data_IF_775596635180
#
_entry.id   IF_775596635180
#
_cell.length_a   1.000
_cell.length_b   1.000
_cell.length_c   1.000
_cell.angle_alpha   90.00
_cell.angle_beta   90.00
_cell.angle_gamma   90.00
#
_symmetry.space_group_name_H-M   'P 1'
#
loop_
_entity.id
_entity.type
_entity.pdbx_description
1 polymer ?
#
# COMPACT_ATOMS: atom_id res chain seq x y z
N UNK A 1 58.91 46.10 24.38
CA UNK A 1 58.13 46.96 23.48
C UNK A 1 56.89 45.77 23.43
N UNK A 2 55.05 46.62 22.97
CA UNK A 2 54.30 46.63 23.11
C UNK A 2 53.59 44.98 23.40
N UNK A 3 52.49 44.28 24.42
CA UNK A 3 51.90 43.70 24.31
C UNK A 3 50.58 43.97 23.78
N UNK A 4 49.36 42.86 23.17
CA UNK A 4 48.69 43.20 22.86
C UNK A 4 47.72 42.39 23.95
N UNK A 5 46.69 43.13 24.35
CA UNK A 5 45.71 42.46 25.47
C UNK A 5 44.42 42.34 24.92
N UNK A 6 43.71 41.38 26.03
CA UNK A 6 42.42 41.60 25.84
C UNK A 6 41.09 41.40 24.88
N UNK A 7 40.13 40.56 24.80
CA UNK A 7 38.91 40.41 26.18
C UNK A 7 37.89 39.51 25.54
N UNK A 8 37.53 39.25 26.43
CA UNK A 8 36.56 37.61 26.06
C UNK A 8 35.48 38.85 27.10
N UNK A 9 34.55 38.73 25.67
CA UNK A 9 32.82 39.68 26.80
C UNK A 9 31.53 38.66 25.96
N UNK A 10 30.70 38.63 26.79
CA UNK A 10 29.83 37.58 27.15
C UNK A 10 28.42 38.90 27.24
N UNK A 11 27.33 38.41 27.02
CA UNK A 11 26.15 39.08 26.78
C UNK A 11 25.69 39.97 26.22
N UNK A 12 24.26 39.90 25.68
CA UNK A 12 23.01 39.55 26.34
C UNK A 12 21.94 39.09 25.54
N UNK A 13 21.17 37.98 25.52
CA UNK A 13 19.59 38.49 25.10
C UNK A 13 18.92 39.55 25.84
N UNK A 14 18.29 40.06 24.92
CA UNK A 14 16.64 41.02 25.43
C UNK A 14 15.67 40.67 24.23
N UNK A 15 14.45 40.70 23.89
CA UNK A 15 13.53 40.70 23.38
C UNK A 15 12.47 41.50 22.85
N UNK A 16 11.95 41.89 21.84
CA UNK A 16 10.57 42.07 21.31
C UNK A 16 10.65 43.59 20.27
N UNK A 17 9.75 43.85 19.87
CA UNK A 17 8.86 43.67 19.36
C UNK A 17 8.73 44.04 17.97
N UNK A 18 8.28 43.53 16.40
CA UNK A 18 8.08 43.84 15.12
C UNK A 18 6.68 43.68 15.07
N UNK A 19 5.57 44.23 15.54
CA UNK A 19 3.94 44.36 14.85
C UNK A 19 3.90 44.31 13.28
N UNK A 20 2.85 43.66 12.83
CA UNK A 20 1.97 43.37 11.80
C UNK A 20 2.31 44.34 10.57
N UNK A 21 2.19 44.18 10.01
CA UNK A 21 1.70 45.19 8.45
C UNK A 21 1.11 44.61 7.75
N UNK A 22 -0.35 44.07 7.54
CA UNK A 22 -0.52 43.18 6.73
C UNK A 22 -0.40 44.03 5.30
N UNK A 23 0.12 43.26 4.34
CA UNK A 23 -0.27 43.87 2.67
C UNK A 23 -1.22 42.76 1.92
N UNK A 24 -2.14 42.80 1.87
CA UNK A 24 -2.84 41.40 1.04
C UNK A 24 -2.10 42.03 -0.73
N UNK A 25 -1.66 41.35 -1.60
CA UNK A 25 -1.65 41.11 -2.77
C UNK A 25 -2.33 39.84 -3.06
N UNK A 26 -3.21 40.20 -3.42
CA UNK A 26 -4.37 39.37 -4.28
C UNK A 26 -4.34 39.81 -5.65
N UNK A 27 -3.03 38.69 -6.19
CA UNK A 27 -3.28 38.35 -7.19
C UNK A 27 -4.09 36.85 -7.81
N UNK A 28 -5.31 36.99 -7.75
CA UNK A 28 -5.66 35.69 -8.35
C UNK A 28 -5.47 35.77 -10.18
N UNK A 29 -4.98 35.05 -10.22
CA UNK A 29 -4.45 34.91 -11.94
C UNK A 29 -5.37 33.45 -12.28
N UNK A 30 -6.45 34.31 -12.49
CA UNK A 30 -7.33 33.00 -13.00
C UNK A 30 -6.85 32.47 -14.43
N UNK A 31 -6.53 31.30 -14.38
CA UNK A 31 -6.50 30.71 -15.67
C UNK A 31 -7.92 30.69 -16.12
N UNK A 32 -8.29 31.33 -17.10
CA UNK A 32 -9.66 31.21 -17.85
C UNK A 32 -8.82 30.42 -18.64
N UNK A 33 -10.17 28.67 -18.43
CA UNK A 33 -10.08 27.94 -19.12
C UNK A 33 -9.91 27.92 -20.77
N UNK A 34 -8.54 27.85 -21.53
CA UNK A 34 -8.12 27.50 -22.57
C UNK A 34 -9.08 26.25 -23.09
N UNK A 35 -9.99 26.59 -24.19
CA UNK A 35 -10.91 25.02 -24.36
C UNK A 35 -10.11 24.30 -25.52
N UNK A 36 -10.00 23.20 -24.94
CA UNK A 36 -9.57 21.57 -24.86
C UNK A 36 -10.69 21.17 -24.24
N UNK A 37 -11.41 20.82 -25.20
CA UNK A 37 -12.46 19.62 -24.64
C UNK A 37 -11.60 18.30 -24.40
N UNK A 38 -11.40 18.51 -22.85
CA UNK A 38 -11.11 17.23 -21.75
C UNK A 38 -11.87 16.17 -21.76
N UNK A 39 -12.00 15.29 -22.61
CA UNK A 39 -13.06 14.46 -22.25
C UNK A 39 -12.40 12.99 -21.18
N UNK A 40 -12.13 13.66 -20.17
CA UNK A 40 -11.69 13.28 -18.61
C UNK A 40 -13.11 12.97 -18.46
N UNK A 41 -13.77 12.09 -17.95
CA UNK A 41 -15.00 11.52 -17.25
C UNK A 41 -15.44 12.61 -15.87
N UNK A 42 -16.14 13.26 -15.55
CA UNK A 42 -15.98 14.01 -14.60
C UNK A 42 -15.85 13.12 -13.72
N UNK A 43 -14.96 13.25 -12.52
CA UNK A 43 -14.80 12.95 -10.44
C UNK A 43 -16.18 12.61 -10.29
N UNK A 44 -16.38 11.89 -9.62
CA UNK A 44 -17.60 11.57 -8.71
C UNK A 44 -17.22 11.79 -7.53
N UNK A 45 -18.06 12.47 -6.57
CA UNK A 45 -18.03 12.41 -5.30
C UNK A 45 -18.12 10.92 -4.73
N UNK A 46 -17.25 11.02 -3.48
CA UNK A 46 -16.21 9.82 -2.96
C UNK A 46 -17.58 9.51 -1.23
N UNK A 47 -17.98 8.70 -1.35
CA UNK A 47 -18.20 8.35 0.25
C UNK A 47 -17.43 6.87 0.58
N UNK A 48 -17.15 7.10 1.76
CA UNK A 48 -16.55 5.84 2.68
C UNK A 48 -17.75 5.01 3.91
N UNK A 49 -17.51 3.78 4.11
CA UNK A 49 -17.72 3.01 4.69
C UNK A 49 -17.44 2.07 5.15
N UNK A 50 -17.23 1.46 6.58
CA UNK A 50 -16.25 0.53 7.49
C UNK A 50 -17.28 -0.46 7.69
N UNK A 51 -16.62 -1.76 7.51
CA UNK A 51 -16.90 -2.89 8.31
C UNK A 51 -15.85 -3.53 9.17
N UNK A 52 -16.32 -4.43 10.05
CA UNK A 52 -15.35 -5.13 10.81
C UNK A 52 -16.10 -6.05 11.85
N UNK A 53 -16.22 -7.92 11.15
CA UNK A 53 -17.07 -8.71 11.41
C UNK A 53 -16.43 -9.68 12.49
N UNK A 54 -15.12 -9.23 13.13
CA UNK A 54 -14.34 -9.28 13.80
C UNK A 54 -13.18 -9.72 13.82
N UNK A 55 -12.03 -9.85 14.83
CA UNK A 55 -10.27 -10.19 15.02
C UNK A 55 -9.77 -11.46 14.07
N UNK A 56 -11.05 -12.11 14.38
CA UNK A 56 -10.80 -13.46 14.36
C UNK A 56 -11.50 -14.35 13.28
N UNK A 57 -12.21 -14.02 12.57
CA UNK A 57 -13.71 -13.84 11.70
C UNK A 57 -13.13 -15.09 10.71
N UNK A 58 -12.44 -15.00 10.09
CA UNK A 58 -11.93 -16.20 9.22
C UNK A 58 -10.73 -17.05 9.31
N UNK A 59 -11.45 -18.39 9.74
CA UNK A 59 -10.56 -19.46 9.55
C UNK A 59 -9.95 -20.02 8.29
N UNK A 60 -8.66 -20.11 7.95
CA UNK A 60 -8.31 -20.55 7.04
C UNK A 60 -8.87 -22.09 6.66
N UNK A 61 -8.68 -21.97 5.05
CA UNK A 61 -8.60 -23.70 4.81
C UNK A 61 -7.62 -24.54 5.72
N UNK A 62 -8.23 -25.28 5.74
CA UNK A 62 -7.77 -26.82 6.68
C UNK A 62 -6.60 -27.48 5.77
N UNK A 63 -7.08 -27.36 4.14
CA UNK A 63 -5.81 -27.76 3.57
C UNK A 63 -4.77 -27.25 3.32
N UNK A 64 -4.39 -25.64 3.73
CA UNK A 64 -3.31 -24.64 4.00
C UNK A 64 -2.30 -25.25 4.81
N UNK A 65 -2.96 -26.04 5.93
CA UNK A 65 -2.11 -26.34 7.12
C UNK A 65 -1.74 -24.83 7.55
N UNK A 66 -2.84 -24.09 7.27
CA UNK A 66 -1.99 -22.60 7.88
C UNK A 66 -2.42 -22.40 9.37
N UNK A 67 -1.90 -21.70 10.30
CA UNK A 67 -2.48 -21.65 12.04
C UNK A 67 -2.97 -19.96 12.08
N UNK A 68 -3.98 -20.63 12.50
CA UNK A 68 -4.67 -19.12 13.03
C UNK A 68 -5.46 -18.61 12.07
N UNK A 69 -6.58 -17.55 12.89
CA UNK A 69 -7.36 -17.07 12.56
C UNK A 69 -7.07 -15.44 12.17
N UNK A 70 -8.18 -14.80 10.69
CA UNK A 70 -7.84 -13.48 10.19
C UNK A 70 -9.25 -13.15 10.53
N UNK A 71 -8.98 -11.38 10.32
CA UNK A 71 -10.27 -10.74 10.59
C UNK A 71 -10.41 -10.66 9.14
N UNK A 72 -11.88 -10.27 9.28
CA UNK A 72 -12.53 -9.75 8.23
C UNK A 72 -13.56 -8.43 8.55
N UNK A 73 -12.23 -7.16 8.09
CA UNK A 73 -12.95 -5.87 8.29
C UNK A 73 -12.22 -5.07 6.65
N UNK A 74 -12.89 -3.92 6.88
CA UNK A 74 -12.12 -3.25 5.93
C UNK A 74 -12.85 -2.21 5.66
N UNK A 75 -12.32 -1.28 4.64
CA UNK A 75 -12.43 0.06 4.53
C UNK A 75 -13.14 -0.15 3.00
N UNK A 76 -14.55 0.42 2.70
CA UNK A 76 -14.98 0.64 1.27
C UNK A 76 -15.31 2.34 0.91
N UNK A 77 -14.40 2.45 -0.26
CA UNK A 77 -14.94 3.68 -1.21
C UNK A 77 -15.60 3.53 -2.31
N UNK A 78 -16.71 4.13 -2.94
CA UNK A 78 -17.18 4.19 -3.54
C UNK A 78 -17.89 5.59 -4.12
N UNK A 79 -18.89 5.73 -5.27
CA UNK A 79 -19.06 7.21 -5.83
C UNK A 79 -20.20 7.32 -4.68
N UNK A 80 -20.25 8.29 -4.62
CA UNK A 80 -22.02 8.96 -3.97
C UNK A 80 -22.91 8.62 -4.31
N UNK A 81 -23.27 8.52 -5.96
CA UNK A 81 -24.75 7.52 -6.12
C UNK A 81 -23.96 6.86 -6.42
N UNK A 82 -23.92 5.67 -5.95
CA UNK A 82 -24.29 4.17 -6.21
C UNK A 82 -25.33 3.48 -6.85
N UNK A 83 -26.22 4.09 -7.14
CA UNK A 83 -27.17 3.94 -7.92
C UNK A 83 -27.30 4.39 -9.08
N UNK A 84 -26.27 4.98 -9.75
CA UNK A 84 -26.10 5.74 -10.71
C UNK A 84 -25.35 4.06 -12.05
N UNK A 85 -25.42 2.54 -11.22
CA UNK A 85 -25.49 2.02 -12.34
C UNK A 85 -24.54 0.73 -11.82
N UNK A 86 -23.64 0.02 -11.84
CA UNK A 86 -22.78 -1.43 -11.91
C UNK A 86 -21.39 -0.61 -11.80
N UNK A 87 -20.67 -1.35 -10.91
CA UNK A 87 -19.55 -0.51 -10.58
C UNK A 87 -18.32 -1.67 -10.27
N UNK A 88 -17.18 -1.72 -11.30
CA UNK A 88 -15.79 -3.16 -11.44
C UNK A 88 -15.63 -2.88 -9.99
N UNK A 89 -15.50 -4.01 -9.08
CA UNK A 89 -14.73 -3.87 -7.72
C UNK A 89 -13.26 -3.96 -7.84
N UNK A 90 -12.52 -3.06 -7.19
CA UNK A 90 -10.98 -3.38 -6.99
C UNK A 90 -11.28 -3.68 -5.43
N UNK A 91 -10.14 -4.83 -5.03
CA UNK A 91 -9.89 -5.09 -3.75
C UNK A 91 -8.34 -4.37 -3.76
N UNK A 92 -7.68 -3.88 -2.58
CA UNK A 92 -6.57 -3.51 -1.88
C UNK A 92 -6.15 -4.87 -0.71
N UNK A 93 -5.36 -5.15 -0.55
CA UNK A 93 -4.53 -5.64 0.18
C UNK A 93 -3.11 -5.54 0.58
N UNK A 94 -3.25 -4.87 2.13
CA UNK A 94 -1.79 -4.51 2.77
C UNK A 94 -0.57 -5.56 2.83
N UNK A 95 0.61 -4.79 2.79
CA UNK A 95 1.85 -6.06 2.91
C UNK A 95 1.75 -5.99 4.65
N UNK A 96 2.94 -6.87 4.88
CA UNK A 96 3.80 -7.05 6.49
C UNK A 96 4.42 -5.87 6.82
N UNK A 97 3.70 -5.61 8.32
CA UNK A 97 3.64 -4.49 9.24
C UNK A 97 3.40 -5.29 10.62
N UNK A 98 4.04 -4.41 11.92
CA UNK A 98 3.57 -4.51 12.69
C UNK A 98 1.75 -4.31 13.18
N UNK A 99 0.92 -5.18 13.61
CA UNK A 99 -0.26 -5.19 14.05
C UNK A 99 -0.94 -4.29 14.95
N UNK A 100 -0.02 -3.93 16.33
CA UNK A 100 -0.52 -3.00 17.41
C UNK A 100 0.35 -1.59 17.82
N UNK A 101 -0.84 -0.67 17.55
CA UNK A 101 -0.41 0.56 17.80
C UNK A 101 0.44 0.43 19.44
N UNK A 102 1.24 -0.10 20.21
CA UNK A 102 1.85 -0.35 21.47
C UNK A 102 3.16 0.59 21.35
N UNK A 103 2.79 1.98 21.73
CA UNK A 103 4.06 3.00 21.43
C UNK A 103 4.89 2.64 22.22
N UNK A 104 4.68 2.13 23.89
CA UNK A 104 5.48 1.31 25.08
C UNK A 104 6.27 0.77 24.37
N UNK A 105 5.56 -0.72 23.62
CA UNK A 105 6.52 -1.05 23.23
C UNK A 105 7.63 -1.09 22.20
N UNK A 106 6.96 -0.37 20.90
CA UNK A 106 7.86 -0.04 19.84
C UNK A 106 8.89 1.62 20.53
N UNK A 107 8.87 2.02 21.73
CA UNK A 107 10.17 2.92 21.93
C UNK A 107 10.74 1.99 23.23
N UNK A 108 10.55 0.64 23.86
CA UNK A 108 11.25 -0.10 24.27
C UNK A 108 12.21 -0.93 23.12
N UNK A 109 11.58 -1.19 21.96
CA UNK A 109 12.00 -2.27 20.48
C UNK A 109 13.05 -1.30 20.66
N UNK A 110 13.03 0.27 20.21
CA UNK A 110 14.27 0.80 19.62
C UNK A 110 15.34 1.08 20.74
N UNK A 111 14.89 1.72 21.83
CA UNK A 111 15.98 1.66 22.54
C UNK A 111 16.71 0.39 22.95
N UNK A 112 16.24 -0.83 22.93
CA UNK A 112 16.88 -1.96 22.97
C UNK A 112 17.51 -2.20 22.17
N UNK A 113 17.57 -2.25 20.73
CA UNK A 113 18.38 -2.10 19.34
C UNK A 113 19.70 -1.20 19.39
N UNK A 114 19.12 0.05 19.88
CA UNK A 114 20.22 0.89 19.85
C UNK A 114 21.46 0.61 21.03
N UNK A 115 21.38 -0.45 22.25
CA UNK A 115 21.69 -0.57 23.20
C UNK A 115 22.90 -1.95 22.36
N UNK A 116 21.62 -2.53 22.08
CA UNK A 116 22.28 -4.17 21.52
C UNK A 116 23.38 -4.17 20.55
N UNK A 117 23.19 -2.76 19.89
CA UNK A 117 24.63 -2.20 18.45
C UNK A 117 25.88 -2.16 19.85
N UNK A 118 25.92 -1.45 20.59
CA UNK A 118 26.53 -0.75 21.44
C UNK A 118 27.35 -2.08 21.97
N UNK A 119 26.68 -2.97 22.62
CA UNK A 119 27.02 -4.34 23.36
C UNK A 119 27.78 -5.06 22.58
N UNK A 120 27.45 -5.55 21.26
CA UNK A 120 28.09 -5.70 20.36
C UNK A 120 29.66 -5.60 20.17
N UNK A 121 29.41 -4.13 19.64
CA UNK A 121 30.74 -3.49 19.35
C UNK A 121 31.76 -3.10 20.59
N UNK A 122 31.12 -3.45 21.95
CA UNK A 122 31.77 -3.74 23.14
C UNK A 122 32.48 -5.12 23.43
N UNK A 123 31.84 -6.34 22.93
CA UNK A 123 31.64 -7.41 23.44
C UNK A 123 30.87 -7.96 24.56
N UNK A 124 30.22 -6.87 25.24
CA UNK A 124 29.44 -7.53 26.51
C UNK A 124 28.34 -8.29 26.15
N UNK A 125 28.60 -9.41 25.97
CA UNK A 125 28.11 -10.50 25.66
C UNK A 125 26.47 -11.05 26.74
N UNK A 126 26.38 -10.44 28.23
CA UNK A 126 25.84 -10.50 28.94
C UNK A 126 24.50 -9.42 28.54
N UNK A 127 24.72 -7.95 28.30
CA UNK A 127 23.99 -6.88 28.30
C UNK A 127 23.25 -7.91 26.63
N UNK A 128 23.99 -7.80 25.66
CA UNK A 128 23.29 -8.07 24.40
C UNK A 128 22.10 -8.77 24.47
N UNK A 129 22.22 -10.47 25.17
CA UNK A 129 21.41 -11.26 25.38
C UNK A 129 20.30 -10.71 26.07
N UNK A 130 20.35 -9.66 27.34
CA UNK A 130 19.05 -8.80 28.27
C UNK A 130 18.20 -7.84 27.08
N UNK A 131 19.26 -7.39 26.02
CA UNK A 131 18.24 -5.77 25.16
C UNK A 131 17.74 -7.40 24.18
N UNK A 132 18.31 -8.71 23.41
CA UNK A 132 17.84 -9.36 22.81
C UNK A 132 16.45 -9.99 23.34
N UNK A 133 16.27 -10.07 24.50
CA UNK A 133 15.03 -10.50 25.17
C UNK A 133 14.10 -9.20 25.48
N UNK A 134 14.61 -8.39 25.80
CA UNK A 134 14.14 -7.20 25.43
C UNK A 134 12.96 -6.50 24.18
N UNK A 135 14.07 -6.96 23.20
CA UNK A 135 13.51 -7.10 21.45
C UNK A 135 12.28 -8.22 21.05
N UNK A 136 12.61 -9.16 21.47
CA UNK A 136 11.73 -10.27 21.51
C UNK A 136 10.61 -9.79 22.34
N UNK A 137 10.60 -9.50 23.18
CA UNK A 137 9.21 -9.02 24.05
C UNK A 137 8.40 -7.62 23.67
N UNK A 138 9.33 -6.97 23.00
CA UNK A 138 8.39 -5.77 22.49
C UNK A 138 7.97 -6.27 20.86
N UNK A 139 8.87 -6.81 20.03
CA UNK A 139 8.00 -7.41 19.00
C UNK A 139 7.15 -8.38 18.96
N UNK A 140 7.09 -9.19 19.85
CA UNK A 140 5.67 -10.08 20.14
C UNK A 140 4.85 -8.98 20.42
N UNK A 141 4.56 -7.62 21.26
CA UNK A 141 3.14 -7.36 21.91
C UNK A 141 3.18 -6.29 19.89
N UNK A 142 4.02 -5.32 19.22
CA UNK A 142 3.40 -4.90 18.33
C UNK A 142 3.19 -5.92 17.31
N UNK A 143 3.30 -6.99 17.24
CA UNK A 143 3.17 -8.10 15.77
C UNK A 143 2.12 -8.80 16.74
N UNK A 144 1.39 -8.74 17.84
CA UNK A 144 0.53 -9.48 18.01
C UNK A 144 -0.72 -9.57 17.58
N UNK A 145 -1.80 -10.48 17.73
CA UNK A 145 -3.31 -10.39 16.74
C UNK A 145 -3.97 -11.49 17.76
N UNK A 146 -5.34 -10.97 18.05
CA UNK A 146 -5.85 -9.60 18.18
C UNK A 146 -4.66 -8.70 19.41
N UNK A 147 -4.76 -7.18 19.05
CA UNK A 147 -3.69 -6.15 20.26
C UNK A 147 -4.45 -6.51 21.60
N UNK A 148 -3.74 -6.34 22.54
CA UNK A 148 -3.42 -6.48 23.60
C UNK A 148 -4.59 -5.13 23.97
N UNK A 149 -5.88 -5.47 25.14
CA UNK A 149 -6.83 -4.34 25.76
C UNK A 149 -6.33 -3.43 25.77
N UNK A 150 -7.23 -2.04 25.21
CA UNK A 150 -6.49 -1.06 25.25
C UNK A 150 -5.59 -0.14 24.11
N UNK A 151 -5.17 -1.34 23.82
CA UNK A 151 -4.34 -1.07 22.52
C UNK A 151 -4.73 -1.23 21.26
N UNK A 152 -4.45 -0.21 20.12
CA UNK A 152 -5.47 -0.30 19.48
C UNK A 152 -4.87 -0.91 18.05
N UNK A 153 -5.34 -1.66 17.13
CA UNK A 153 -4.59 -1.92 15.95
C UNK A 153 -3.79 -0.77 14.72
N UNK A 154 -3.03 -0.92 14.57
CA UNK A 154 -2.21 -0.31 13.19
C UNK A 154 -3.35 -0.61 12.05
N UNK A 155 -3.92 0.31 11.31
CA UNK A 155 -5.29 0.22 10.71
C UNK A 155 -4.36 0.16 9.41
N UNK A 156 -3.25 -0.71 8.95
CA UNK A 156 -2.66 -1.02 7.63
C UNK A 156 -3.59 -0.71 6.52
N UNK A 157 -4.46 -0.99 6.23
CA UNK A 157 -5.71 -1.14 5.03
C UNK A 157 -6.61 0.13 4.78
N UNK A 158 -5.86 1.29 5.82
CA UNK A 158 -6.55 2.77 5.79
C UNK A 158 -5.55 3.15 5.07
N UNK A 159 -3.98 2.84 4.80
CA UNK A 159 -2.86 3.10 4.64
C UNK A 159 -3.27 3.74 3.15
N UNK A 160 -4.27 3.49 2.20
CA UNK A 160 -4.60 3.28 0.85
C UNK A 160 -5.52 4.15 0.39
N UNK A 161 -5.96 5.02 1.65
CA UNK A 161 -7.57 5.91 1.25
C UNK A 161 -7.12 7.15 0.06
N UNK A 162 -6.02 7.27 0.00
CA UNK A 162 -6.03 8.10 -1.23
C UNK A 162 -5.89 7.48 -2.47
N UNK A 163 -5.72 6.31 -2.61
CA UNK A 163 -5.73 5.35 -4.06
C UNK A 163 -7.18 4.85 -3.69
N UNK A 164 -7.58 4.37 -2.60
CA UNK A 164 -9.05 3.89 -2.78
C UNK A 164 -10.18 4.81 -3.25
N UNK A 165 -10.46 6.62 -2.37
CA UNK A 165 -10.76 7.59 -2.75
C UNK A 165 -10.91 8.09 -4.57
N UNK A 166 -9.47 8.09 -5.20
CA UNK A 166 -9.15 8.26 -6.22
C UNK A 166 -9.88 7.48 -7.66
N UNK A 167 -10.07 6.34 -7.12
CA UNK A 167 -10.55 4.94 -8.03
C UNK A 167 -11.71 5.03 -8.02
N UNK A 168 -12.29 5.39 -6.46
CA UNK A 168 -13.69 5.16 -6.79
C UNK A 168 -14.15 6.89 -7.39
N UNK A 169 -13.47 7.64 -7.45
CA UNK A 169 -13.92 8.80 -7.92
C UNK A 169 -13.98 8.59 -9.89
N UNK A 170 -13.40 7.82 -10.01
CA UNK A 170 -13.25 7.07 -11.49
C UNK A 170 -14.37 5.86 -11.95
N UNK A 171 -15.44 5.88 -10.89
CA UNK A 171 -16.75 4.98 -10.94
C UNK A 171 -16.18 3.60 -10.50
N UNK A 172 -15.06 3.31 -9.28
CA UNK A 172 -15.21 1.69 -8.88
C UNK A 172 -15.52 1.56 -7.66
N UNK A 173 -16.13 0.44 -7.17
CA UNK A 173 -16.07 0.36 -5.54
C UNK A 173 -14.42 -0.16 -5.19
N UNK A 174 -14.48 0.10 -4.22
CA UNK A 174 -13.16 -0.05 -4.27
C UNK A 174 -13.06 -0.40 -2.37
N UNK A 175 -12.26 -1.57 -1.97
CA UNK A 175 -12.45 -2.52 -0.84
C UNK A 175 -10.91 -2.51 -0.52
N UNK A 176 -10.08 -1.66 0.95
CA UNK A 176 -9.10 -2.52 1.16
C UNK A 176 -8.83 -2.79 2.78
N UNK A 177 -8.57 -4.32 2.48
CA UNK A 177 -9.23 -5.27 3.70
C UNK A 177 -7.99 -5.06 4.33
N UNK A 178 -7.81 -5.76 5.66
CA UNK A 178 -7.27 -5.52 6.78
C UNK A 178 -6.43 -7.33 6.49
N UNK A 179 -5.05 -7.51 6.87
CA UNK A 179 -4.75 -8.78 6.92
C UNK A 179 -3.75 -8.77 8.15
N UNK A 180 -3.79 -8.27 9.43
CA UNK A 180 -3.24 -8.17 10.24
C UNK A 180 -2.76 -9.54 11.27
N UNK A 181 -4.36 -10.25 11.26
CA UNK A 181 -4.13 -11.76 11.58
C UNK A 181 -2.86 -12.38 11.16
N UNK A 182 -2.66 -12.71 9.09
CA UNK A 182 -1.65 -12.94 8.58
C UNK A 182 -0.11 -12.12 8.97
N UNK A 183 0.12 -11.08 9.56
CA UNK A 183 1.37 -10.94 9.78
C UNK A 183 1.42 -11.25 11.29
N UNK A 184 0.20 -11.45 11.96
CA UNK A 184 0.83 -11.94 13.48
C UNK A 184 1.37 -13.31 13.80
N UNK A 185 1.15 -14.41 12.30
CA UNK A 185 1.27 -15.79 12.42
C UNK A 185 2.62 -15.87 11.86
N UNK A 186 3.26 -16.68 12.56
CA UNK A 186 4.61 -16.51 12.48
C UNK A 186 5.62 -15.86 12.13
N UNK A 187 5.41 -14.14 12.06
CA UNK A 187 6.31 -13.16 11.98
C UNK A 187 5.41 -12.91 10.60
N UNK A 188 4.45 -13.37 9.54
CA UNK A 188 4.28 -13.35 8.45
C UNK A 188 4.97 -14.05 7.57
N UNK A 189 5.80 -15.11 8.14
CA UNK A 189 6.84 -15.98 7.62
C UNK A 189 6.25 -17.39 7.30
N UNK A 190 4.75 -17.86 7.53
CA UNK A 190 4.63 -19.27 7.64
C UNK A 190 4.60 -19.39 6.06
N UNK A 191 5.21 -20.97 5.88
CA UNK A 191 5.18 -21.43 4.75
C UNK A 191 3.97 -21.04 3.46
N UNK A 192 2.61 -21.14 3.54
CA UNK A 192 1.46 -20.92 3.04
C UNK A 192 1.15 -19.64 2.83
N UNK A 193 1.69 -18.25 3.39
CA UNK A 193 1.39 -17.07 3.52
C UNK A 193 0.92 -16.64 2.67
N UNK A 194 1.53 -16.59 1.11
CA UNK A 194 1.11 -16.16 0.38
C UNK A 194 -0.44 -16.78 -0.58
N UNK A 195 -0.86 -18.19 -0.12
CA UNK A 195 -2.19 -18.84 -0.31
C UNK A 195 -2.71 -18.24 0.76
N UNK A 196 -2.58 -18.40 1.84
CA UNK A 196 -4.06 -17.77 2.64
C UNK A 196 -4.07 -15.95 2.49
N UNK A 197 -2.95 -15.57 2.21
CA UNK A 197 -3.70 -13.85 1.64
C UNK A 197 -4.48 -14.03 0.55
N UNK A 198 -4.22 -14.93 -0.28
CA UNK A 198 -5.25 -15.10 -1.71
C UNK A 198 -6.38 -15.69 -1.41
N UNK A 199 -6.21 -16.94 -0.20
CA UNK A 199 -7.63 -17.15 0.46
C UNK A 199 -8.71 -16.15 1.40
N UNK A 200 -7.20 -15.82 2.12
CA UNK A 200 -8.37 -14.07 2.48
C UNK A 200 -9.50 -13.21 1.65
N UNK A 201 -8.56 -13.15 0.43
CA UNK A 201 -9.03 -12.27 -0.53
C UNK A 201 -10.51 -12.76 -1.52
N UNK A 202 -10.34 -14.33 -1.72
CA UNK A 202 -11.25 -15.15 -2.22
C UNK A 202 -12.49 -15.03 -0.81
N UNK A 203 -12.59 -15.25 0.28
CA UNK A 203 -13.13 -14.93 1.24
C UNK A 203 -14.00 -13.51 1.34
N UNK A 204 -13.19 -12.68 1.26
CA UNK A 204 -13.96 -11.21 0.90
C UNK A 204 -14.08 -11.12 -0.16
N UNK A 205 -13.97 -11.92 -1.43
CA UNK A 205 -14.57 -11.68 -2.28
C UNK A 205 -16.24 -12.58 -2.78
N UNK A 206 -16.00 -13.70 -1.66
CA UNK A 206 -17.30 -14.36 -1.35
C UNK A 206 -18.57 -14.11 -0.47
N UNK A 207 -17.99 -12.93 0.16
CA UNK A 207 -18.98 -11.64 1.06
C UNK A 207 -19.15 -10.69 0.05
N UNK A 208 -19.33 -10.50 -0.68
CA UNK A 208 -19.35 -9.23 -1.88
C UNK A 208 -20.32 -9.96 -2.84
N UNK A 209 -19.58 -11.23 -3.35
CA UNK A 209 -20.59 -12.06 -4.21
C UNK A 209 -21.94 -12.17 -3.41
N UNK A 210 -22.41 -12.55 -2.49
CA UNK A 210 -23.36 -12.98 -1.67
C UNK A 210 -23.99 -11.46 -1.80
N UNK A 211 -23.54 -10.40 -1.22
CA UNK A 211 -23.88 -8.98 -0.72
C UNK A 211 -24.68 -8.33 -2.54
N UNK A 212 -23.76 -8.06 -3.16
CA UNK A 212 -24.00 -7.76 -4.19
C UNK A 212 -25.17 -8.25 -5.44
N UNK A 213 -25.05 -9.79 -4.87
CA UNK A 213 -26.08 -10.88 -6.13
C UNK A 213 -27.76 -11.16 -5.17
N UNK A 214 -27.22 -10.85 -3.77
CA UNK A 214 -28.68 -11.38 -2.93
C UNK A 214 -29.29 -10.48 -2.37
N UNK A 215 -28.56 -9.26 -1.73
CA UNK A 215 -28.37 -8.61 -0.23
C UNK A 215 -28.02 -9.22 0.71
N UNK A 216 -27.86 -10.16 0.75
CA UNK A 216 -27.77 -10.82 1.68
C UNK A 216 -26.10 -11.05 2.19
N UNK A 217 -25.90 -12.03 3.74
CA UNK A 217 -24.93 -12.41 3.92
C UNK A 217 -24.05 -11.39 4.62
N UNK A 218 -22.79 -11.64 5.23
CA UNK A 218 -21.88 -11.21 6.61
C UNK A 218 -21.82 -9.56 6.32
N UNK A 219 -21.95 -8.76 5.01
CA UNK A 219 -21.77 -7.73 4.90
C UNK A 219 -22.94 -6.91 5.13
N UNK A 220 -24.33 -7.41 5.50
CA UNK A 220 -25.70 -6.77 5.54
C UNK A 220 -25.86 -6.26 6.94
N UNK A 221 -25.52 -4.88 6.71
CA UNK A 221 -26.01 -4.10 7.58
C UNK A 221 -25.01 -3.90 8.76
N UNK A 222 -23.71 -4.55 8.26
CA UNK A 222 -22.31 -4.14 9.23
C UNK A 222 -22.29 -3.00 8.42
N UNK A 223 -22.33 -2.11 7.66
CA UNK A 223 -21.68 -0.81 7.36
C UNK A 223 -21.67 0.17 7.86
N UNK A 224 -20.54 0.78 8.98
CA UNK A 224 -20.72 2.11 9.28
C UNK A 224 -20.16 3.40 8.81
N UNK A 225 -20.99 4.35 8.40
CA UNK A 225 -20.04 5.83 7.77
C UNK A 225 -19.28 6.19 8.66
N UNK A 226 -17.90 6.27 7.67
CA UNK A 226 -16.90 6.51 8.52
C UNK A 226 -16.37 7.86 9.01
N UNK A 227 -17.16 8.68 8.64
CA UNK A 227 -17.19 10.04 9.09
C UNK A 227 -17.96 10.30 10.40
N UNK A 228 -19.05 9.94 10.61
CA UNK A 228 -19.64 9.72 11.92
C UNK A 228 -19.27 8.41 13.15
N UNK A 229 -19.03 7.16 12.50
CA UNK A 229 -19.41 6.05 12.91
C UNK A 229 -20.59 5.60 13.21
N UNK A 230 -22.01 5.81 12.79
CA UNK A 230 -23.22 5.71 13.10
C UNK A 230 -23.54 4.29 11.78
N UNK A 231 -24.18 3.61 11.85
CA UNK A 231 -24.83 2.28 10.69
C UNK A 231 -25.26 3.32 9.57
N UNK A 232 -24.81 2.88 8.54
CA UNK A 232 -24.95 3.58 6.90
C UNK A 232 -25.84 2.50 6.21
N UNK A 233 -27.30 2.66 5.67
CA UNK A 233 -28.16 2.50 4.89
C UNK A 233 -27.48 2.13 3.73
N UNK A 234 -26.33 2.21 3.11
CA UNK A 234 -25.78 2.08 2.09
C UNK A 234 -26.42 0.76 1.42
N UNK A 235 -26.71 0.30 0.48
CA UNK A 235 -27.23 -0.54 -0.51
C UNK A 235 -26.24 -0.66 -1.72
N UNK A 236 -25.36 -1.94 -1.58
CA UNK A 236 -24.96 -2.55 -2.94
C UNK A 236 -25.14 -3.37 -3.68
N UNK A 237 -26.63 -3.95 -3.70
CA UNK A 237 -27.02 -4.86 -4.09
C UNK A 237 -27.80 -4.45 -5.32
N UNK A 238 -26.88 -5.45 -6.27
CA UNK A 238 -27.34 -5.42 -7.76
C UNK A 238 -25.94 -3.80 -7.98
N UNK A 239 -25.18 -3.42 -7.27
CA UNK A 239 -24.48 -2.28 -7.67
C UNK A 239 -23.16 -2.64 -8.07
N UNK A 240 -22.65 -3.73 -7.91
CA UNK A 240 -21.39 -3.98 -7.61
C UNK A 240 -21.28 -5.19 -9.00
N UNK A 241 -20.17 -4.73 -10.05
CA UNK A 241 -19.84 -5.99 -11.02
C UNK A 241 -18.36 -6.56 -10.91
N UNK A 242 -18.72 -8.08 -10.43
CA UNK A 242 -18.32 -9.02 -9.91
C UNK A 242 -17.62 -9.40 -11.36
N UNK A 243 -17.84 -9.43 -12.38
CA UNK A 243 -17.05 -9.51 -13.45
C UNK A 243 -16.33 -9.53 -14.18
N UNK A 244 -15.68 -8.22 -13.43
CA UNK A 244 -14.83 -7.15 -13.28
C UNK A 244 -14.25 -6.63 -12.21
N UNK A 245 -13.24 -7.67 -12.20
CA UNK A 245 -12.53 -7.74 -10.68
C UNK A 245 -11.35 -7.06 -10.72
N UNK A 246 -11.13 -5.87 -9.87
CA UNK A 246 -9.56 -5.73 -10.02
C UNK A 246 -8.57 -6.17 -8.51
N UNK A 247 -7.56 -6.29 -8.95
CA UNK A 247 -6.55 -6.39 -7.24
C UNK A 247 -5.34 -6.01 -7.47
N UNK A 248 -5.44 -4.93 -6.09
CA UNK A 248 -3.94 -4.24 -5.72
C UNK A 248 -3.57 -4.80 -4.47
N UNK A 249 -2.06 -5.15 -4.81
CA UNK A 249 -1.18 -5.92 -3.17
C UNK A 249 -0.22 -5.09 -3.02
N UNK A 250 0.03 -4.93 -1.74
CA UNK A 250 1.55 -4.41 -1.61
C UNK A 250 2.45 -4.96 -0.79
N UNK A 251 3.74 -5.12 -1.07
CA UNK A 251 5.03 -6.01 -0.43
C UNK A 251 3.97 -7.43 -0.44
N UNK A 252 3.76 -7.98 0.99
CA UNK A 252 3.42 -9.41 1.19
C UNK A 252 1.77 -9.23 -0.01
N UNK A 253 1.39 -8.25 0.43
CA UNK A 253 -0.42 -7.98 0.05
C UNK A 253 -0.29 -8.28 -1.44
N UNK A 254 1.28 -7.49 -2.23
CA UNK A 254 1.39 -7.52 -3.66
C UNK A 254 1.81 -9.41 -3.75
N UNK A 255 2.00 -10.00 -3.09
CA UNK A 255 2.82 -11.26 -3.32
C UNK A 255 1.49 -12.77 -3.32
N UNK A 256 0.52 -12.01 -2.22
CA UNK A 256 -0.71 -12.74 -2.19
C UNK A 256 -1.63 -12.20 -3.43
N UNK A 257 -1.72 -11.21 -3.76
CA UNK A 257 -2.35 -10.88 -5.31
C UNK A 257 -1.80 -11.39 -6.48
N UNK A 258 -0.67 -11.40 -6.53
CA UNK A 258 0.14 -12.64 -7.37
C UNK A 258 0.06 -13.71 -7.28
N UNK A 259 -0.20 -14.32 -5.76
CA UNK A 259 -0.91 -15.96 -5.97
C UNK A 259 -2.40 -15.70 -6.10
N UNK A 260 -3.12 -15.15 -5.93
CA UNK A 260 -4.85 -15.15 -5.89
C UNK A 260 -5.25 -14.75 -8.00
N UNK A 261 -3.94 -14.52 -8.67
CA UNK A 261 -4.19 -14.63 -9.97
C UNK A 261 -3.74 -15.56 -11.07
N UNK A 262 -2.60 -16.52 -10.15
CA UNK A 262 -2.15 -17.57 -10.39
C UNK A 262 -2.41 -18.44 -11.13
N UNK A 263 -2.68 -19.21 -12.20
CA UNK A 263 -3.23 -20.51 -12.48
C UNK A 263 -3.75 -20.64 -12.10
N UNK A 264 -2.98 -21.97 -10.93
CA UNK A 264 -3.09 -22.61 -9.28
C UNK A 264 -4.66 -21.74 -9.12
N UNK A 265 -4.70 -20.81 -8.55
CA UNK A 265 -5.81 -20.05 -7.59
C UNK A 265 -7.44 -19.83 -8.38
N UNK A 266 -7.12 -20.11 -9.54
CA UNK A 266 -8.42 -19.53 -10.86
C UNK A 266 -9.58 -20.21 -10.51
N UNK A 267 -9.18 -21.36 -9.78
CA UNK A 267 -10.49 -22.39 -9.72
C UNK A 267 -11.03 -22.48 -8.70
N UNK A 268 -10.68 -21.77 -7.37
CA UNK A 268 -11.33 -21.40 -6.10
C UNK A 268 -11.87 -19.95 -6.44
N UNK A 269 -11.88 -19.06 -7.25
CA UNK A 269 -12.58 -17.79 -7.42
C UNK A 269 -14.13 -17.86 -7.11
N UNK A 270 -14.94 -17.07 -6.72
CA UNK A 270 -16.28 -17.41 -6.62
C UNK A 270 -17.19 -17.33 -7.73
N UNK A 271 -18.25 -18.30 -7.36
CA UNK A 271 -18.81 -18.29 -9.27
C UNK A 271 -19.04 -17.06 -9.56
N UNK A 272 -19.57 -16.42 -10.71
CA UNK A 272 -19.73 -15.17 -11.32
C UNK A 272 -18.49 -14.15 -11.23
N UNK A 273 -17.91 -14.14 -10.06
CA UNK A 273 -16.56 -13.68 -9.75
C UNK A 273 -15.55 -13.75 -11.04
N UNK A 274 -14.56 -12.88 -11.46
CA UNK A 274 -14.11 -12.62 -12.59
C UNK A 274 -12.66 -11.81 -12.31
N UNK A 275 -12.00 -12.40 -11.86
CA UNK A 275 -10.82 -11.48 -11.54
C UNK A 275 -9.68 -11.06 -13.22
N UNK A 276 -9.74 -10.05 -13.98
CA UNK A 276 -9.14 -9.46 -14.95
C UNK A 276 -7.96 -8.72 -14.86
N UNK A 277 -6.95 -8.00 -13.54
CA UNK A 277 -6.44 -7.58 -13.58
C UNK A 277 -6.00 -7.01 -12.19
N UNK A 278 -4.48 -7.10 -12.11
CA UNK A 278 -3.59 -7.23 -10.77
C UNK A 278 -3.17 -5.92 -11.18
N UNK A 279 -2.30 -5.09 -9.80
CA UNK A 279 -1.83 -4.02 -9.73
C UNK A 279 -0.77 -4.02 -8.31
N UNK A 280 0.04 -4.74 -8.29
CA UNK A 280 1.48 -5.31 -7.57
C UNK A 280 2.06 -3.87 -7.22
N UNK A 281 2.51 -3.51 -6.05
CA UNK A 281 3.25 -2.26 -5.32
C UNK A 281 4.44 -3.03 -4.40
N UNK A 282 5.21 -2.80 -5.05
CA UNK A 282 6.45 -3.27 -4.36
C UNK A 282 6.59 -5.21 -3.31
N UNK A 283 5.89 -5.95 -4.83
CA UNK A 283 5.28 -7.08 -4.11
C UNK A 283 6.70 -7.83 -3.84
N UNK A 284 6.52 -8.83 -3.26
CA UNK A 284 7.07 -9.94 -2.86
C UNK A 284 6.52 -11.43 -3.07
N UNK A 285 7.28 -12.57 -3.03
CA UNK A 285 7.75 -13.33 -3.99
C UNK A 285 7.68 -14.67 -2.80
N UNK A 286 7.65 -16.14 -3.09
CA UNK A 286 8.16 -17.33 -2.76
C UNK A 286 9.33 -17.99 -3.52
N UNK A 287 9.97 -18.63 -3.37
CA UNK A 287 11.08 -19.42 -4.40
C UNK A 287 10.26 -19.72 -5.25
N UNK A 288 9.10 -20.46 -4.49
CA UNK A 288 8.17 -21.50 -5.84
C UNK A 288 7.21 -20.66 -6.34
N UNK A 289 7.46 -19.58 -7.70
CA UNK A 289 6.52 -18.28 -8.12
C UNK A 289 5.47 -19.33 -9.00
N UNK A 290 4.23 -19.73 -8.63
CA UNK A 290 2.85 -20.10 -9.68
C UNK A 290 2.96 -19.59 -10.83
N UNK A 291 2.92 -20.06 -12.14
CA UNK A 291 2.96 -19.52 -13.33
C UNK A 291 1.40 -18.67 -13.49
N UNK A 292 1.64 -17.06 -13.84
CA UNK A 292 0.28 -16.50 -14.33
C UNK A 292 0.29 -16.09 -15.76
N UNK A 293 -0.60 -17.12 -16.59
CA UNK A 293 0.07 -16.96 -18.09
C UNK A 293 -1.02 -16.32 -18.65
N UNK A 294 -2.59 -15.83 -18.18
CA UNK A 294 -3.90 -15.46 -18.48
C UNK A 294 -4.56 -13.90 -17.74
N UNK A 295 -4.14 -13.97 -16.88
CA UNK A 295 -4.04 -12.68 -16.45
C UNK A 295 -3.35 -11.49 -16.33
N UNK A 296 -4.10 -9.98 -17.12
CA UNK A 296 -2.98 -9.25 -17.24
C UNK A 296 -2.54 -8.47 -15.61
N UNK A 297 -1.44 -8.46 -15.29
CA UNK A 297 -0.96 -7.45 -13.92
C UNK A 297 0.21 -6.43 -14.60
N UNK A 298 0.53 -5.60 -13.80
CA UNK A 298 1.74 -4.61 -13.84
C UNK A 298 2.11 -4.72 -12.17
N UNK A 299 3.36 -4.62 -12.37
CA UNK A 299 4.06 -4.64 -11.14
C UNK A 299 4.76 -3.20 -11.23
N UNK A 300 4.68 -2.46 -9.59
CA UNK A 300 5.27 -0.97 -9.81
C UNK A 300 6.09 -1.14 -8.52
N UNK A 301 7.58 -1.10 -8.21
CA UNK A 301 8.63 -1.08 -7.82
C UNK A 301 9.43 0.53 -7.31
N UNK A 302 10.10 0.53 -6.41
CA UNK A 302 11.27 1.84 -6.37
C UNK A 302 12.55 1.48 -6.05
N UNK A 303 13.25 2.17 -6.81
CA UNK A 303 14.51 2.29 -6.78
C UNK A 303 15.21 3.06 -5.35
N UNK A 304 14.40 2.82 -4.17
CA UNK A 304 15.09 3.25 -2.83
C UNK A 304 14.42 1.88 -1.98
N UNK A 305 13.80 1.27 -2.96
CA UNK A 305 13.10 -0.31 -2.31
C UNK A 305 14.20 -1.37 -2.25
N UNK A 306 14.26 -1.88 -0.65
CA UNK A 306 15.25 -2.96 -0.63
C UNK A 306 14.32 -4.54 -0.99
N UNK A 307 12.86 -4.47 -1.00
CA UNK A 307 12.43 -5.21 -1.01
C UNK A 307 11.72 -5.51 -2.28
N UNK A 308 11.85 -5.66 -3.27
CA UNK A 308 11.50 -5.96 -4.46
C UNK A 308 11.15 -7.14 -5.24
N UNK A 309 10.53 -7.05 -6.08
CA UNK A 309 10.57 -8.36 -6.48
C UNK A 309 9.13 -7.96 -8.46
N UNK A 310 10.43 -6.93 -8.56
CA UNK A 310 9.91 -6.20 -9.90
C UNK A 310 10.20 -7.40 -10.92
N UNK A 311 10.84 -8.62 -10.80
CA UNK A 311 10.66 -10.35 -11.78
C UNK A 311 9.80 -10.80 -11.94
N UNK A 312 8.75 -10.28 -11.21
CA UNK A 312 7.30 -11.13 -11.93
C UNK A 312 6.94 -10.62 -13.16
N UNK A 313 7.29 -9.08 -13.67
CA UNK A 313 7.42 -9.39 -15.03
C UNK A 313 8.49 -10.42 -15.80
N UNK A 314 9.34 -10.64 -15.65
CA UNK A 314 10.15 -10.91 -16.43
C UNK A 314 10.22 -12.75 -15.77
N UNK A 315 9.33 -13.20 -15.02
CA UNK A 315 9.08 -14.80 -15.14
C UNK A 315 7.80 -15.02 -15.62
N UNK A 316 6.99 -13.99 -16.57
CA UNK A 316 5.82 -14.02 -17.09
C UNK A 316 5.67 -13.78 -17.86
N UNK A 317 6.87 -12.56 -18.65
CA UNK A 317 6.68 -12.12 -20.05
C UNK A 317 6.69 -13.40 -21.29
N UNK A 318 7.30 -14.29 -21.31
CA UNK A 318 7.30 -14.91 -22.24
C UNK A 318 5.82 -16.10 -22.82
N UNK A 319 5.31 -16.52 -21.85
CA UNK A 319 4.36 -16.76 -21.29
C UNK A 319 2.96 -16.63 -21.32
N UNK A 320 2.88 -15.46 -20.45
CA UNK A 320 1.63 -14.67 -20.36
C UNK A 320 1.00 -13.96 -21.45
N UNK A 321 -0.32 -14.85 -22.09
CA UNK A 321 -1.47 -14.43 -23.06
C UNK A 321 -2.19 -13.22 -22.84
N UNK A 322 -1.93 -12.46 -22.00
CA UNK A 322 -2.54 -11.14 -21.58
C UNK A 322 -1.22 -10.02 -21.55
N UNK A 323 -2.03 -8.82 -21.55
CA UNK A 323 -0.72 -7.44 -21.48
C UNK A 323 -0.69 -7.29 -19.98
N UNK A 324 0.56 -7.26 -19.79
CA UNK A 324 1.43 -7.25 -18.68
C UNK A 324 2.99 -5.96 -18.48
N UNK A 325 3.01 -5.30 -17.37
CA UNK A 325 4.00 -4.22 -17.51
C UNK A 325 4.52 -4.10 -16.21
N UNK A 326 5.99 -3.29 -16.37
CA UNK A 326 6.95 -3.54 -15.19
C UNK A 326 7.10 -1.70 -15.23
N UNK A 327 7.03 -1.35 -14.20
CA UNK A 327 6.91 0.13 -13.69
C UNK A 327 8.15 0.56 -12.34
N UNK A 328 9.42 0.67 -12.95
CA UNK A 328 10.44 1.35 -11.69
C UNK A 328 10.31 2.70 -11.55
N UNK A 329 10.09 2.91 -10.29
CA UNK A 329 10.24 4.32 -9.79
C UNK A 329 10.85 4.94 -9.34
N UNK A 330 12.52 5.50 -9.83
CA UNK A 330 13.43 6.24 -9.35
C UNK A 330 13.26 7.06 -8.07
N UNK A 331 13.82 6.66 -7.16
CA UNK A 331 13.71 7.33 -6.00
C UNK A 331 12.30 6.40 -5.33
N UNK A 332 11.21 6.03 -5.75
CA UNK A 332 10.69 5.14 -4.30
C UNK A 332 11.23 4.37 -3.60
N UNK A 333 10.57 4.73 -2.07
CA UNK A 333 10.39 4.00 -0.98
C UNK A 333 9.30 3.45 -0.78
N UNK A 334 9.74 2.15 0.01
CA UNK A 334 9.02 0.80 0.32
C UNK A 334 7.59 1.41 0.93
N UNK A 335 8.11 1.98 2.01
CA UNK A 335 6.53 2.02 3.13
C UNK A 335 5.54 3.40 2.27
N UNK A 336 6.45 4.35 1.64
CA UNK A 336 5.48 5.56 1.36
C UNK A 336 4.15 5.25 0.22
N UNK A 337 4.16 4.14 -0.08
CA UNK A 337 2.80 3.38 -0.89
C UNK A 337 1.83 3.30 0.17
N UNK A 338 2.01 3.15 1.45
CA UNK A 338 1.37 3.24 2.94
C UNK A 338 1.72 4.54 3.70
N UNK A 339 0.03 5.29 3.89
CA UNK A 339 0.10 6.41 4.92
C UNK A 339 0.16 5.65 5.92
N UNK A 340 0.20 4.97 6.40
CA UNK A 340 -0.02 4.49 7.86
C UNK A 340 1.71 4.49 8.20
N UNK A 341 2.05 3.67 7.44
CA UNK A 341 3.81 3.47 7.24
C UNK A 341 4.44 4.27 7.40
N UNK A 342 4.42 5.17 6.51
CA UNK A 342 5.26 6.45 6.06
C UNK A 342 5.35 7.51 7.04
N UNK A 343 6.29 7.79 7.28
CA UNK A 343 6.69 9.10 8.24
C UNK A 343 6.07 9.89 8.53
N UNK A 344 5.14 10.67 7.99
CA UNK A 344 4.33 12.15 8.26
C UNK A 344 3.42 12.00 8.82
N UNK A 345 2.24 9.99 8.88
CA UNK A 345 1.45 9.51 9.66
C UNK A 345 1.93 9.95 11.16
N UNK A 346 3.09 9.63 11.73
CA UNK A 346 3.58 10.16 13.24
C UNK A 346 2.74 8.44 14.07
N UNK A 347 2.57 7.77 12.90
CA UNK A 347 2.25 6.16 13.83
C UNK A 347 3.40 4.98 14.04
N UNK A 348 2.85 4.56 14.64
CA UNK A 348 3.84 3.48 15.41
C UNK A 348 4.74 2.37 14.53
N UNK A 349 5.40 2.14 15.25
CA UNK A 349 6.53 1.56 13.02
C UNK A 349 6.98 2.41 12.63
N UNK A 350 6.56 3.65 12.32
CA UNK A 350 5.92 4.50 11.39
C UNK A 350 7.94 4.84 10.44
N UNK A 351 8.56 4.77 9.46
CA UNK A 351 9.56 4.97 9.39
C UNK A 351 10.00 5.28 7.69
N UNK A 352 11.34 5.47 7.06
CA UNK A 352 11.57 5.21 5.82
C UNK A 352 12.90 4.34 5.87
N UNK A 353 12.22 3.19 5.22
CA UNK A 353 12.60 2.41 4.87
C UNK A 353 13.90 2.28 4.15
N UNK A 354 13.89 2.95 3.06
CA UNK A 354 15.36 3.28 2.54
C UNK A 354 16.79 3.19 2.88
N UNK A 355 17.50 2.53 2.17
CA UNK A 355 18.52 2.48 2.54
C UNK A 355 19.38 3.54 2.47
N UNK A 356 19.99 4.60 3.58
CA UNK A 356 20.41 6.28 3.81
C UNK A 356 21.85 6.26 2.63
N UNK A 357 21.63 7.16 1.86
CA UNK A 357 22.60 7.55 0.83
C UNK A 357 23.85 8.39 1.11
N UNK A 358 24.72 8.72 0.54
CA UNK A 358 25.71 9.73 1.33
C UNK A 358 25.00 11.15 1.32
N UNK A 359 24.25 11.70 1.39
CA UNK A 359 23.18 12.36 1.82
C UNK A 359 22.39 12.91 2.26
N UNK A 360 21.60 13.85 3.18
CA UNK A 360 20.12 13.89 3.67
C UNK A 360 19.12 14.02 2.80
N UNK A 361 18.11 12.96 2.15
CA UNK A 361 17.29 12.56 2.01
C UNK A 361 17.60 11.92 0.58
N UNK A 362 18.65 11.39 0.56
CA UNK A 362 19.06 10.26 -0.91
C UNK A 362 19.44 9.28 -0.31
N UNK A 363 19.01 7.96 -1.41
CA UNK A 363 19.29 6.69 -0.90
C UNK A 363 20.14 5.98 -1.28
N UNK A 364 20.92 4.88 -0.59
CA UNK A 364 21.24 4.13 -2.10
C UNK A 364 20.17 2.83 -2.93
N UNK A 365 20.16 3.01 -4.45
CA UNK A 365 19.70 2.66 -4.84
C UNK A 365 20.02 0.90 -4.95
N UNK A 366 18.46 0.15 -4.97
CA UNK A 366 18.26 -1.17 -5.03
C UNK A 366 17.95 -1.55 -6.70
N UNK A 367 18.34 -2.85 -6.67
CA UNK A 367 17.91 -3.53 -7.89
C UNK A 367 17.88 -4.83 -7.67
N UNK A 368 17.02 -5.69 -8.53
CA UNK A 368 16.91 -6.96 -8.27
C UNK A 368 18.00 -7.78 -8.84
N UNK A 369 18.93 -7.45 -9.98
CA UNK A 369 20.07 -7.73 -10.32
C UNK A 369 21.21 -7.62 -9.54
N UNK A 370 21.75 -8.27 -9.17
CA UNK A 370 23.05 -8.09 -7.69
C UNK A 370 24.38 -7.63 -8.16
N UNK A 371 24.63 -7.42 -9.71
CA UNK A 371 25.54 -6.61 -10.01
C UNK A 371 25.54 -5.70 -10.91
N UNK A 372 23.70 -5.14 -10.60
CA UNK A 372 24.06 -3.65 -10.95
C UNK A 372 24.20 -2.79 -10.13
N UNK A 373 25.13 -1.29 -10.73
CA UNK A 373 25.45 -0.65 -9.87
C UNK A 373 24.30 -0.15 -8.72
N UNK A 374 24.87 0.05 -7.63
CA UNK A 374 24.61 1.17 -6.41
C UNK A 374 24.41 2.19 -6.97
N UNK A 375 24.03 3.17 -6.94
CA UNK A 375 24.33 4.68 -6.97
C UNK A 375 23.57 5.25 -6.02
N UNK A 376 24.03 6.48 -5.64
CA UNK A 376 23.30 7.60 -4.72
C UNK A 376 21.91 8.43 -5.71
N UNK A 377 20.72 8.07 -4.94
CA UNK A 377 19.55 8.67 -5.90
C UNK A 377 18.72 8.97 -4.46
N UNK A 378 18.27 10.54 -5.14
CA UNK A 378 17.26 11.35 -4.47
C UNK A 378 15.75 10.83 -4.43
N UNK A 379 15.19 10.31 -3.08
CA UNK A 379 14.41 9.95 -2.83
C UNK A 379 13.19 10.87 -2.95
N UNK A 380 12.34 10.20 -3.67
CA UNK A 380 10.52 10.68 -4.00
C UNK A 380 9.83 11.08 -2.65
N UNK A 381 9.48 12.52 -2.77
CA UNK A 381 8.64 12.36 -1.33
C UNK A 381 7.23 11.81 -1.46
N UNK A 382 6.63 11.58 0.04
CA UNK A 382 5.61 10.54 -0.01
C UNK A 382 4.31 10.51 -0.88
N UNK A 383 4.26 12.27 -1.10
CA UNK A 383 3.02 12.59 -1.63
C UNK A 383 3.44 12.54 -3.45
N UNK A 384 4.67 12.69 -3.77
CA UNK A 384 5.11 12.56 -5.09
C UNK A 384 4.62 11.01 -5.27
N UNK A 385 5.06 9.86 -4.33
CA UNK A 385 5.02 8.70 -5.09
C UNK A 385 3.40 8.17 -5.12
N UNK A 386 3.05 8.70 -4.39
CA UNK A 386 1.43 8.11 -4.18
C UNK A 386 0.70 8.60 -4.86
N UNK A 387 1.40 10.15 -5.69
CA UNK A 387 0.65 10.69 -7.21
C UNK A 387 0.77 9.54 -7.78
N UNK A 388 2.09 9.55 -8.22
CA UNK A 388 2.73 8.56 -9.51
C UNK A 388 1.70 7.44 -9.25
N UNK A 389 1.70 6.55 -8.16
CA UNK A 389 0.32 5.54 -7.87
C UNK A 389 -0.75 5.59 -8.43
N UNK A 390 -1.38 6.89 -8.24
CA UNK A 390 -2.78 7.05 -8.66
C UNK A 390 -2.62 7.18 -9.94
N UNK A 391 -1.95 7.61 -10.74
CA UNK A 391 -1.84 8.23 -12.24
C UNK A 391 -1.35 6.84 -13.18
N UNK A 392 -1.29 5.78 -12.37
CA UNK A 392 -0.62 4.44 -13.35
C UNK A 392 -1.76 3.34 -12.94
N UNK A 393 -2.06 3.37 -11.38
CA UNK A 393 -2.98 2.19 -11.14
C UNK A 393 -4.53 3.14 -11.61
N UNK A 394 -4.61 4.11 -11.98
CA UNK A 394 -6.11 4.96 -12.20
C UNK A 394 -6.28 4.64 -13.65
N UNK A 395 -5.26 4.70 -14.28
CA UNK A 395 -4.70 4.48 -15.79
C UNK A 395 -5.11 2.87 -15.73
N UNK A 396 -4.61 1.99 -15.36
CA UNK A 396 -4.58 0.53 -15.47
C UNK A 396 -5.64 0.02 -15.30
N UNK A 397 -6.51 0.53 -14.15
CA UNK A 397 -7.68 -0.42 -14.06
C UNK A 397 -9.15 0.39 -15.44
N UNK A 398 -9.28 1.85 -15.23
CA UNK A 398 -9.64 2.34 -16.35
C UNK A 398 -9.52 1.42 -17.55
N UNK A 399 -8.70 1.54 -18.03
CA UNK A 399 -8.22 0.60 -19.25
C UNK A 399 -8.82 -0.84 -19.14
N UNK A 400 -8.17 -1.53 -18.09
CA UNK A 400 -8.78 -2.97 -17.95
C UNK A 400 -10.07 -3.18 -17.66
N UNK A 401 -10.80 -2.90 -16.29
CA UNK A 401 -12.16 -3.13 -16.25
C UNK A 401 -13.43 -2.32 -16.68
N UNK A 402 -13.00 -1.07 -17.13
CA UNK A 402 -14.02 0.18 -17.95
C UNK A 402 -13.30 0.49 -19.40
N UNK A 403 -12.60 -0.14 -19.96
CA UNK A 403 -12.54 -0.33 -21.42
C UNK A 403 -12.21 1.05 -22.03
N UNK A 404 -11.13 2.11 -21.19
CA UNK A 404 -11.08 3.60 -21.01
C UNK A 404 -9.56 3.28 -21.52
N UNK A 405 -9.06 3.09 -23.03
CA UNK A 405 -8.11 2.79 -23.63
C UNK A 405 -7.03 3.76 -24.08
N UNK A 406 -7.50 5.06 -23.97
CA UNK A 406 -6.94 6.31 -24.03
C UNK A 406 -5.50 6.39 -23.41
N UNK A 407 -5.82 5.62 -21.97
CA UNK A 407 -4.34 6.04 -21.62
C UNK A 407 -3.24 4.49 -21.71
N UNK A 408 -3.69 4.20 -23.01
CA UNK A 408 -2.84 2.74 -23.41
C UNK A 408 -1.43 3.32 -23.37
N UNK A 409 -1.19 4.80 -24.29
CA UNK A 409 0.29 5.22 -24.76
C UNK A 409 1.07 5.47 -23.47
N UNK A 410 0.43 6.12 -22.18
CA UNK A 410 0.88 5.91 -21.35
C UNK A 410 1.46 4.42 -20.54
N UNK A 411 0.70 3.70 -20.55
CA UNK A 411 0.39 2.23 -19.84
C UNK A 411 1.49 1.24 -20.72
N UNK A 412 2.03 1.58 -21.61
CA UNK A 412 3.26 0.97 -22.72
C UNK A 412 4.57 1.67 -22.41
N UNK A 413 4.47 2.91 -21.83
CA UNK A 413 5.77 3.42 -21.81
C UNK A 413 5.80 4.66 -22.98
N UNK A 414 5.03 4.55 -24.33
CA UNK A 414 5.00 5.61 -25.27
C UNK A 414 4.95 7.07 -24.88
N UNK A 415 4.35 7.50 -23.78
CA UNK A 415 4.25 8.92 -23.66
C UNK A 415 4.17 8.25 -22.11
N UNK A 416 5.25 9.50 -21.24
CA UNK A 416 5.21 10.14 -20.04
C UNK A 416 3.74 10.73 -19.07
N UNK A 417 3.18 10.36 -18.13
CA UNK A 417 2.13 10.55 -17.43
C UNK A 417 2.79 11.95 -16.84
N UNK A 418 2.26 13.35 -17.25
CA UNK A 418 1.93 14.32 -16.94
C UNK A 418 2.31 14.44 -15.14
N UNK A 419 3.30 15.58 -14.56
CA UNK A 419 3.84 15.70 -13.57
C UNK A 419 4.83 14.87 -12.89
N UNK A 420 4.98 13.26 -13.48
CA UNK A 420 5.46 12.34 -13.16
C UNK A 420 7.31 12.84 -13.14
N UNK A 421 7.92 13.88 -14.19
CA UNK A 421 8.83 14.02 -14.27
C UNK A 421 10.09 13.23 -14.52
N UNK A 422 9.37 12.36 -15.39
CA UNK A 422 10.01 11.11 -16.36
C UNK A 422 10.79 10.43 -14.96
N UNK A 423 10.41 9.81 -13.72
CA UNK A 423 10.90 9.07 -12.47
C UNK A 423 10.25 7.45 -12.69
N UNK A 424 9.49 7.22 -13.85
CA UNK A 424 9.19 6.27 -14.11
C UNK A 424 9.87 5.66 -15.70
N UNK A 425 10.54 4.23 -15.26
CA UNK A 425 10.99 3.47 -16.74
C UNK A 425 10.15 2.74 -16.84
N UNK A 426 9.08 2.46 -17.95
CA UNK A 426 8.02 1.35 -18.24
C UNK A 426 8.92 0.16 -18.66
N UNK A 427 8.29 -1.10 -19.01
CA UNK A 427 8.35 -2.35 -19.52
C UNK A 427 7.15 -2.75 -19.93
N UNK A 428 7.19 -3.31 -20.94
CA UNK A 428 5.28 -3.55 -21.03
C UNK A 428 5.71 -4.67 -22.15
N UNK A 429 4.57 -5.62 -22.10
CA UNK A 429 4.65 -6.78 -22.86
C UNK A 429 3.32 -7.10 -23.30
N UNK A 430 2.93 -6.96 -24.40
CA UNK A 430 1.53 -7.20 -25.14
C UNK A 430 0.89 -8.37 -24.67
N UNK A 431 1.59 -9.65 -24.65
CA UNK A 431 1.03 -11.34 -24.14
C UNK A 431 1.26 -11.65 -26.05
N UNK A 432 1.40 -13.00 -25.31
CA UNK A 432 1.58 -13.89 -26.71
C UNK A 432 -0.04 -14.52 -27.04
N UNK A 433 -0.35 -14.34 -28.20
CA UNK A 433 -1.19 -15.07 -29.03
C UNK A 433 -1.28 -16.28 -29.29
#
# INVERSE_FOLDING_TARGET
>A
MKRGRTARAKLLLLAAPVTACAVCFTSVEAFAAAGGSSTQPARQGVSEVRYNLGDEAFPPPDSLGYLGDNELNGAVYYPDDISSGTHPLIMIEHGFWDTCADADASRSLTAAQAALAEDEQSGDTADAAKQEAIIEAASDRLSAWPCAPGVRQIPSYLGYDYLGRDLASRGFVVVSIGANGINSTSEGQADTVYQERAALINAQLRMWQTLSSTGEGPLRGSFTDAGSGRPSPVDFKNHVDLRNVGLVGHSMGGGGVMQEIADSSRATWPKGVSIKAAFALAPTATWDVAPITKTSFAVMWGTCDQVNTGEFFDWNKDDNSAPIAQYTVRGGVHDFYNKQWSPSSGQVGAHDDAVPGSKPGTCESQFPEATAPRTDQKELSEQRQRRITKDYAGAYFADHLLGRTRYEPYLTGEKLFPGTGGAVSTRFDGGVN
#
